data_IF_445075320273
#
_entry.id   IF_445075320273
#
_cell.length_a   1.000
_cell.length_b   1.000
_cell.length_c   1.000
_cell.angle_alpha   90.00
_cell.angle_beta   90.00
_cell.angle_gamma   90.00
#
_symmetry.space_group_name_H-M   'P 1'
#
loop_
_entity.id
_entity.type
_entity.pdbx_description
1 polymer ?
#
# COMPACT_ATOMS: atom_id res chain seq x y z
N UNK A 1 -10.95 -23.17 8.42
CA UNK A 1 -10.71 -21.88 9.34
C UNK A 1 -8.92 -21.57 8.95
N UNK A 2 -9.18 -20.39 9.30
CA UNK A 2 -7.75 -19.63 9.58
C UNK A 2 -7.05 -20.61 10.89
N UNK A 3 -5.77 -20.30 10.72
CA UNK A 3 -4.94 -20.99 11.58
C UNK A 3 -5.00 -20.28 13.08
N UNK A 4 -5.06 -20.64 14.24
CA UNK A 4 -4.61 -19.49 15.52
C UNK A 4 -3.31 -18.61 15.41
N UNK A 5 -2.30 -18.94 15.06
CA UNK A 5 -1.38 -17.96 14.41
C UNK A 5 -1.76 -17.27 13.22
N UNK A 6 -2.80 -17.25 12.39
CA UNK A 6 -3.09 -16.37 11.68
C UNK A 6 -3.23 -15.02 11.75
N UNK A 7 -2.99 -13.61 11.57
CA UNK A 7 -2.46 -12.54 11.97
C UNK A 7 -3.83 -11.44 11.23
N UNK A 8 -5.25 -11.23 11.58
CA UNK A 8 -5.69 -10.41 11.24
C UNK A 8 -5.64 -9.01 11.78
N UNK A 9 -5.83 -7.71 10.66
CA UNK A 9 -5.46 -6.81 10.67
C UNK A 9 -5.55 -5.55 10.10
N UNK A 10 -5.12 -4.29 9.93
CA UNK A 10 -5.28 -3.45 8.86
C UNK A 10 -3.53 -2.51 8.22
N UNK A 11 -3.73 -2.03 7.36
CA UNK A 11 -2.80 -1.17 7.19
C UNK A 11 -3.36 0.08 6.83
N UNK A 12 -2.13 0.82 7.08
CA UNK A 12 -2.25 2.87 7.24
C UNK A 12 -0.83 3.14 6.91
N UNK A 13 -0.73 4.42 6.17
CA UNK A 13 -0.03 5.13 5.65
C UNK A 13 0.66 6.41 6.47
N UNK A 14 1.28 6.98 6.57
CA UNK A 14 1.63 8.17 6.98
C UNK A 14 0.41 9.66 6.26
N UNK A 15 1.35 9.53 5.00
CA UNK A 15 0.58 10.43 4.23
C UNK A 15 -0.87 10.89 4.26
N UNK A 16 -1.81 9.38 3.90
CA UNK A 16 -3.04 9.13 4.06
C UNK A 16 -3.78 9.42 5.26
N UNK A 17 -2.99 9.34 6.38
CA UNK A 17 -4.02 9.40 7.37
C UNK A 17 -3.74 10.41 8.42
N UNK A 18 -1.86 10.98 8.31
CA UNK A 18 -2.00 11.44 10.05
C UNK A 18 -2.12 12.76 10.51
N UNK A 19 -2.20 13.59 8.85
CA UNK A 19 -2.90 15.34 8.65
C UNK A 19 -4.23 14.99 9.14
N UNK A 20 -5.12 16.03 9.80
CA UNK A 20 -6.52 16.65 9.83
C UNK A 20 -6.35 17.75 10.14
N UNK A 21 -7.53 18.20 10.25
CA UNK A 21 -8.23 20.18 10.04
C UNK A 21 -8.03 20.74 10.96
N UNK A 22 -8.38 19.92 12.48
CA UNK A 22 -8.29 20.49 13.54
C UNK A 22 -6.57 20.11 14.74
N UNK A 23 -5.81 19.63 13.77
CA UNK A 23 -4.93 19.80 14.22
C UNK A 23 -3.45 20.47 13.69
N UNK A 24 -3.12 21.17 13.45
CA UNK A 24 -2.01 22.03 12.74
C UNK A 24 -0.56 21.15 13.21
N UNK A 25 -0.56 20.63 14.27
CA UNK A 25 0.82 20.30 14.49
C UNK A 25 0.50 18.47 13.55
N UNK A 26 0.12 18.22 13.06
CA UNK A 26 -0.28 17.17 12.27
C UNK A 26 0.38 17.54 10.88
N UNK A 27 0.39 18.89 10.76
CA UNK A 27 0.72 18.87 9.24
C UNK A 27 2.34 18.71 8.83
N UNK A 28 2.32 17.68 7.97
CA UNK A 28 3.87 17.78 7.11
C UNK A 28 4.40 18.21 5.83
N UNK A 29 4.72 19.90 5.35
CA UNK A 29 4.57 20.51 4.28
C UNK A 29 5.77 19.69 3.92
N UNK A 30 6.49 19.41 4.56
CA UNK A 30 8.23 19.09 4.10
C UNK A 30 7.94 17.39 3.12
N UNK A 31 7.05 17.04 2.23
CA UNK A 31 6.64 16.16 1.25
C UNK A 31 6.81 16.34 -0.08
N UNK A 32 7.48 15.81 -1.25
CA UNK A 32 6.99 16.25 -2.45
C UNK A 32 5.73 15.82 -2.90
N UNK A 33 4.91 15.40 -2.40
CA UNK A 33 3.26 14.81 -2.46
C UNK A 33 2.54 15.96 -1.91
N UNK A 34 3.12 16.38 -0.74
CA UNK A 34 2.20 17.82 -0.06
C UNK A 34 2.04 19.04 -1.14
N UNK A 35 3.59 18.95 -1.50
CA UNK A 35 3.74 20.47 -2.35
C UNK A 35 3.07 19.66 -3.98
N UNK A 36 3.21 18.74 -4.40
CA UNK A 36 2.25 18.13 -5.43
C UNK A 36 0.43 17.96 -5.46
N UNK A 37 -0.04 18.43 -4.11
CA UNK A 37 -1.25 18.64 -4.21
C UNK A 37 -1.78 19.55 -3.60
N UNK A 38 -0.84 20.54 -3.42
CA UNK A 38 -0.97 21.51 -3.47
C UNK A 38 -1.23 22.71 -4.55
N UNK A 39 -0.39 22.71 -5.49
CA UNK A 39 -0.03 23.26 -6.67
C UNK A 39 -1.17 23.63 -7.21
N UNK A 40 -1.91 24.65 -7.48
CA UNK A 40 -2.91 25.37 -8.00
C UNK A 40 -2.93 24.72 -8.95
N UNK A 41 -1.70 24.72 -10.58
CA UNK A 41 -1.80 24.14 -11.75
C UNK A 41 -2.78 22.49 -11.79
N UNK A 42 -1.65 21.90 -11.03
CA UNK A 42 -2.38 20.09 -10.75
C UNK A 42 -3.95 20.06 -10.41
N UNK A 43 -4.20 21.32 -9.39
CA UNK A 43 -5.60 21.31 -8.92
C UNK A 43 -6.33 22.00 -10.09
N UNK A 44 -6.04 22.99 -11.12
CA UNK A 44 -6.74 23.76 -12.05
C UNK A 44 -6.78 22.39 -13.59
N UNK A 45 -5.87 21.91 -13.66
CA UNK A 45 -5.71 21.13 -14.77
C UNK A 45 -6.04 19.31 -14.18
N UNK A 46 -7.20 19.36 -12.64
CA UNK A 46 -7.44 17.94 -12.22
C UNK A 46 -6.63 16.77 -12.43
N UNK A 47 -5.49 17.08 -12.31
CA UNK A 47 -4.25 16.17 -11.93
C UNK A 47 -4.07 15.78 -10.55
N UNK A 48 -4.83 16.70 -9.26
CA UNK A 48 -5.47 16.22 -8.38
C UNK A 48 -6.52 16.79 -8.00
N UNK A 49 -7.10 15.88 -6.62
CA UNK A 49 -8.34 16.48 -6.73
C UNK A 49 -9.06 17.84 -5.88
N UNK A 50 -7.73 18.29 -5.33
CA UNK A 50 -7.66 19.52 -4.62
C UNK A 50 -8.89 19.74 -3.13
N UNK A 51 -8.74 19.11 -3.12
CA UNK A 51 -8.95 18.10 -1.54
C UNK A 51 -7.46 18.23 -0.56
N UNK A 52 -7.51 18.69 0.38
CA UNK A 52 -6.07 18.40 0.83
C UNK A 52 -5.58 17.55 2.24
N UNK A 53 -4.54 17.06 2.17
CA UNK A 53 -4.00 16.29 2.51
C UNK A 53 -4.66 16.26 4.49
N UNK A 54 -4.03 17.62 5.03
CA UNK A 54 -4.25 18.52 5.99
C UNK A 54 -5.96 18.76 6.37
N UNK A 55 -6.97 18.25 5.28
CA UNK A 55 -8.35 17.98 6.51
C UNK A 55 -8.32 16.12 6.38
N UNK A 56 -7.53 15.34 6.50
CA UNK A 56 -7.36 14.04 6.17
C UNK A 56 -7.93 13.45 8.27
N UNK A 57 -8.22 12.35 8.10
CA UNK A 57 -8.29 11.52 9.66
C UNK A 57 -7.84 12.26 10.66
N UNK A 58 -6.89 12.43 10.71
CA UNK A 58 -6.30 13.32 11.66
C UNK A 58 -5.50 12.11 13.05
N UNK A 59 -4.92 10.68 12.09
CA UNK A 59 -4.54 9.73 12.78
C UNK A 59 -2.80 10.37 13.59
N UNK A 60 -2.21 11.05 13.55
CA UNK A 60 -1.20 11.73 14.31
C UNK A 60 -1.50 12.16 15.29
N UNK A 61 -2.86 12.85 15.43
CA UNK A 61 -2.95 13.22 17.30
C UNK A 61 -4.31 12.04 17.53
N UNK A 62 -4.86 11.68 17.01
CA UNK A 62 -6.10 10.58 17.06
C UNK A 62 -6.03 8.82 17.53
N UNK A 63 -4.33 8.74 17.21
CA UNK A 63 -4.18 7.27 16.83
C UNK A 63 -5.16 6.12 18.29
N UNK A 64 -5.07 6.65 19.47
CA UNK A 64 -5.46 5.83 19.86
C UNK A 64 -6.85 5.38 19.76
N UNK A 65 -7.71 6.37 19.24
CA UNK A 65 -8.74 5.80 18.73
C UNK A 65 -9.19 4.57 17.27
N UNK A 66 -8.53 4.88 16.88
CA UNK A 66 -7.92 4.38 15.94
C UNK A 66 -7.38 3.00 16.07
N UNK A 67 -6.44 2.66 17.08
CA UNK A 67 -5.92 1.53 17.94
C UNK A 67 -7.00 0.88 18.48
N UNK A 68 -7.83 1.29 19.73
CA UNK A 68 -8.60 0.95 20.17
C UNK A 68 -10.03 0.17 19.13
N UNK A 69 -10.26 0.98 18.20
CA UNK A 69 -11.22 0.50 16.94
C UNK A 69 -10.52 -1.10 16.85
N UNK A 70 -9.44 -0.64 16.24
CA UNK A 70 -8.44 -2.00 15.56
C UNK A 70 -8.99 -3.58 16.62
N UNK A 71 -8.26 -2.72 17.95
CA UNK A 71 -8.10 -4.07 19.23
C UNK A 71 -9.76 -4.42 19.73
N UNK A 72 -10.68 -3.84 19.04
CA UNK A 72 -12.11 -4.03 19.73
C UNK A 72 -12.91 -5.17 18.34
N UNK A 73 -12.43 -4.74 17.21
CA UNK A 73 -12.82 -6.07 16.46
C UNK A 73 -11.94 -7.16 16.40
N UNK A 74 -10.45 -7.35 17.35
CA UNK A 74 -10.06 -8.58 17.75
C UNK A 74 -8.78 -8.85 16.74
N UNK A 75 -8.39 -7.57 15.98
CA UNK A 75 -7.49 -7.39 15.10
C UNK A 75 -5.93 -7.93 16.17
N UNK A 76 -5.15 -8.49 15.62
CA UNK A 76 -3.62 -8.72 16.27
C UNK A 76 -2.79 -8.27 15.72
N UNK A 77 -2.52 -7.39 14.45
CA UNK A 77 -1.88 -6.65 13.66
C UNK A 77 -2.05 -5.49 12.90
N UNK A 78 -0.85 -4.23 13.59
CA UNK A 78 -1.25 -3.03 12.51
C UNK A 78 -0.34 -3.01 11.94
N UNK A 79 -0.41 -2.53 10.40
CA UNK A 79 1.07 -2.14 9.63
C UNK A 79 0.67 -0.39 9.68
N UNK A 80 2.03 0.40 9.60
CA UNK A 80 1.34 1.92 10.02
C UNK A 80 3.18 2.18 8.85
N UNK A 81 2.66 3.13 8.54
CA UNK A 81 4.02 4.05 7.97
C UNK A 81 4.94 5.08 8.72
N UNK A 82 5.96 5.24 8.41
CA UNK A 82 6.62 6.09 9.16
C UNK A 82 7.29 7.47 7.88
N UNK A 83 6.83 8.61 8.19
CA UNK A 83 7.09 9.70 7.04
C UNK A 83 8.67 10.27 7.17
N UNK A 84 9.46 9.71 5.84
CA UNK A 84 10.41 10.26 5.95
C UNK A 84 10.51 11.67 5.84
N UNK A 85 10.21 12.59 5.75
CA UNK A 85 9.81 14.06 5.54
C UNK A 85 9.88 14.28 6.96
N UNK A 86 9.30 13.80 7.35
CA UNK A 86 8.67 14.24 9.36
C UNK A 86 10.40 14.14 10.20
N UNK A 87 10.91 13.06 9.60
CA UNK A 87 11.82 12.00 10.37
C UNK A 87 13.59 13.05 9.97
N UNK A 88 13.20 13.17 8.79
CA UNK A 88 14.36 13.66 8.13
C UNK A 88 14.51 14.92 7.05
N UNK A 89 13.88 16.46 7.75
CA UNK A 89 13.37 17.24 6.96
C UNK A 89 14.76 18.39 6.62
N UNK A 90 15.47 17.52 6.81
CA UNK A 90 16.80 18.25 6.05
C UNK A 90 17.68 17.90 5.41
N UNK A 91 18.43 18.52 4.20
CA UNK A 91 19.36 16.96 3.67
C UNK A 91 20.36 16.51 4.59
N UNK A 92 20.52 14.96 4.33
CA UNK A 92 21.52 14.09 4.65
C UNK A 92 22.98 13.90 3.92
N UNK A 93 22.50 14.71 3.03
CA UNK A 93 24.04 14.62 1.58
C UNK A 93 25.58 14.67 2.63
N UNK A 94 26.22 13.76 2.03
CA UNK A 94 27.78 14.18 2.51
C UNK A 94 28.12 13.51 4.03
N UNK A 95 27.21 13.05 4.48
CA UNK A 95 26.89 13.14 6.20
C UNK A 95 26.65 11.23 6.28
N UNK A 96 27.31 10.96 7.45
CA UNK A 96 27.48 9.35 7.66
C UNK A 96 26.04 8.91 8.35
N UNK A 97 25.62 7.56 8.08
CA UNK A 97 24.49 7.44 8.68
C UNK A 97 24.56 7.61 9.95
N UNK A 98 25.52 7.52 11.15
CA UNK A 98 25.87 7.60 12.56
C UNK A 98 26.37 8.94 12.98
N UNK A 99 25.87 10.11 11.89
CA UNK A 99 26.20 11.70 12.09
C UNK A 99 24.57 12.02 11.51
N UNK A 100 23.73 11.86 11.90
CA UNK A 100 22.41 12.78 11.14
C UNK A 100 21.65 12.44 12.61
N UNK A 101 21.71 12.07 13.25
CA UNK A 101 21.15 12.50 15.04
C UNK A 101 20.37 14.02 15.42
N UNK A 102 21.65 14.71 14.98
CA UNK A 102 21.56 16.18 14.85
C UNK A 102 20.84 17.22 14.43
N UNK A 103 20.20 16.21 13.13
CA UNK A 103 19.45 17.19 11.97
C UNK A 103 18.22 16.36 12.25
N UNK A 104 18.15 15.15 12.37
CA UNK A 104 16.82 14.07 13.05
C UNK A 104 15.70 15.34 13.73
N UNK A 105 14.47 15.09 13.02
CA UNK A 105 13.45 15.35 14.10
C UNK A 105 13.27 14.58 15.57
N UNK A 106 13.88 14.89 16.34
CA UNK A 106 13.46 13.59 17.52
C UNK A 106 11.98 13.85 17.92
N UNK A 107 11.53 15.03 17.52
CA UNK A 107 9.74 15.02 18.26
C UNK A 107 8.59 13.66 17.25
N UNK A 108 9.34 14.01 16.08
CA UNK A 108 8.42 13.07 15.64
C UNK A 108 8.92 11.70 15.59
N UNK A 109 9.88 11.15 16.44
CA UNK A 109 10.36 9.56 16.04
C UNK A 109 9.65 9.66 17.72
N UNK A 110 9.56 10.74 18.87
CA UNK A 110 9.56 10.22 19.86
C UNK A 110 7.83 9.99 19.69
N UNK A 111 6.94 10.93 19.12
CA UNK A 111 5.50 10.30 19.00
C UNK A 111 5.21 9.05 17.80
N UNK A 112 5.87 8.63 16.94
CA UNK A 112 5.95 7.42 16.81
C UNK A 112 6.35 6.83 17.55
N UNK A 113 7.21 6.65 18.35
CA UNK A 113 7.38 5.36 19.44
C UNK A 113 5.74 5.17 19.92
N UNK A 114 5.29 6.82 20.91
CA UNK A 114 4.27 6.88 21.34
C UNK A 114 3.06 6.03 20.71
N UNK A 115 2.98 5.97 19.08
CA UNK A 115 1.67 5.53 18.62
C UNK A 115 2.48 4.08 19.02
N UNK A 116 3.29 3.43 18.07
CA UNK A 116 3.67 1.95 18.32
C UNK A 116 3.62 1.40 19.59
N UNK A 117 3.99 1.95 20.46
CA UNK A 117 4.07 1.73 22.18
C UNK A 117 2.51 1.27 22.50
N UNK A 118 1.84 2.69 22.27
CA UNK A 118 0.04 2.32 22.34
C UNK A 118 -0.41 0.83 21.64
N UNK A 119 0.13 0.60 20.35
CA UNK A 119 -0.29 -0.46 19.93
C UNK A 119 -0.52 -1.85 20.52
N UNK A 120 0.84 -1.71 20.54
CA UNK A 120 1.75 -2.98 21.63
C UNK A 120 0.92 -3.22 22.64
N UNK A 121 0.62 -2.01 23.31
CA UNK A 121 0.05 -1.78 24.96
C UNK A 121 -1.34 -2.49 24.67
N UNK A 122 -2.31 -2.44 23.63
CA UNK A 122 -3.41 -3.16 23.10
C UNK A 122 -3.00 -4.59 22.66
N UNK A 123 -1.73 -4.79 22.85
CA UNK A 123 -1.47 -6.56 22.72
C UNK A 123 -1.65 -7.05 21.18
N UNK A 124 -1.45 -5.62 20.60
CA UNK A 124 -1.43 -5.95 18.92
C UNK A 124 0.16 -6.16 18.56
N UNK A 125 0.70 -6.75 17.78
CA UNK A 125 1.88 -6.73 16.79
C UNK A 125 1.73 -5.40 15.70
N UNK A 126 3.11 -4.96 15.74
CA UNK A 126 3.22 -3.63 14.81
C UNK A 126 4.04 -3.78 13.66
N UNK A 127 3.51 -3.83 12.41
CA UNK A 127 4.66 -4.04 10.90
C UNK A 127 4.84 -2.54 10.42
N UNK A 128 6.44 -1.97 11.04
CA UNK A 128 6.64 -0.73 10.19
C UNK A 128 7.04 -0.52 8.88
N UNK A 129 6.25 0.19 8.12
CA UNK A 129 7.04 0.36 6.59
C UNK A 129 7.37 1.73 6.64
N UNK A 130 8.94 1.70 5.99
CA UNK A 130 9.86 2.92 6.00
C UNK A 130 9.08 4.00 5.13
N UNK A 131 8.75 3.74 3.65
CA UNK A 131 8.42 4.36 2.68
C UNK A 131 6.92 4.12 1.99
N UNK A 132 6.06 4.91 2.09
CA UNK A 132 5.27 4.75 1.42
C UNK A 132 4.49 5.95 0.23
N UNK A 133 5.72 6.07 -0.38
CA UNK A 133 5.54 6.70 -1.80
C UNK A 133 6.01 8.16 -1.41
N UNK A 134 5.63 8.63 -0.28
CA UNK A 134 6.08 10.29 0.03
C UNK A 134 7.79 10.61 -0.04
N UNK A 135 8.10 11.39 -0.40
CA UNK A 135 9.53 11.62 -0.28
C UNK A 135 9.71 13.34 0.06
N UNK A 136 10.86 13.35 0.85
CA UNK A 136 11.29 14.75 1.55
C UNK A 136 11.51 15.37 -0.07
N UNK A 137 10.78 17.13 0.52
CA UNK A 137 11.14 17.59 -0.73
C UNK A 137 12.52 17.82 -1.28
N UNK A 138 13.53 17.98 -0.10
CA UNK A 138 15.03 18.33 -0.46
C UNK A 138 15.95 17.04 -1.40
N UNK A 139 15.22 15.52 -1.47
CA UNK A 139 15.03 14.20 -2.39
C UNK A 139 14.40 14.70 -3.59
N UNK A 140 13.08 14.94 -3.96
CA UNK A 140 12.11 15.27 -4.81
C UNK A 140 11.61 16.61 -4.71
N UNK A 141 11.92 17.43 -5.95
CA UNK A 141 11.28 18.47 -6.33
C UNK A 141 10.46 18.54 -7.46
N UNK A 142 9.19 17.80 -7.50
CA UNK A 142 8.24 17.19 -8.62
C UNK A 142 7.42 18.16 -9.23
N UNK A 143 7.24 19.22 -9.57
CA UNK A 143 6.60 20.47 -9.63
C UNK A 143 8.65 20.79 -10.82
N UNK A 144 9.36 21.18 -10.02
CA UNK A 144 10.72 21.51 -11.26
C UNK A 144 11.07 20.28 -12.41
N UNK A 145 10.96 19.01 -11.71
CA UNK A 145 11.02 17.87 -12.45
C UNK A 145 9.83 17.87 -13.78
N UNK A 146 8.73 17.89 -13.48
CA UNK A 146 7.37 17.96 -14.31
C UNK A 146 7.56 18.94 -15.23
N UNK A 147 7.78 20.23 -14.99
CA UNK A 147 7.65 21.72 -15.43
C UNK A 147 8.63 22.51 -16.28
N UNK A 148 10.40 21.54 -15.55
CA UNK A 148 11.42 22.01 -16.12
C UNK A 148 12.31 20.86 -16.59
N UNK A 149 12.18 19.70 -16.43
CA UNK A 149 13.02 19.00 -17.02
C UNK A 149 14.32 19.19 -15.80
N UNK A 150 14.22 19.51 -14.63
CA UNK A 150 14.92 19.54 -13.23
C UNK A 150 15.17 18.64 -12.32
N UNK A 151 16.27 17.61 -12.87
CA UNK A 151 16.58 16.31 -11.84
C UNK A 151 17.42 16.69 -10.90
N UNK A 152 17.56 17.96 -10.27
CA UNK A 152 18.88 17.86 -9.74
C UNK A 152 18.08 17.39 -8.09
N UNK A 153 16.94 17.24 -7.68
CA UNK A 153 15.91 16.40 -7.03
C UNK A 153 14.58 16.16 -7.73
N UNK A 154 15.83 14.83 -8.52
CA UNK A 154 14.88 14.02 -8.84
C UNK A 154 13.79 12.74 -8.11
N UNK A 155 14.24 12.05 -6.99
CA UNK A 155 13.91 11.55 -6.49
C UNK A 155 14.20 10.04 -6.69
N UNK A 156 14.02 9.19 -7.16
CA UNK A 156 13.88 7.53 -7.61
C UNK A 156 14.63 7.84 -8.46
N UNK A 157 14.78 8.60 -9.69
CA UNK A 157 15.53 8.74 -10.55
C UNK A 157 17.06 9.34 -10.43
N UNK A 158 17.19 9.96 -9.32
CA UNK A 158 18.83 10.35 -8.46
C UNK A 158 19.32 8.73 -8.07
N UNK A 159 20.69 8.51 -8.30
CA UNK A 159 21.03 7.49 -7.68
C UNK A 159 21.74 7.70 -6.30
N UNK A 160 21.31 8.94 -6.03
CA UNK A 160 21.67 9.44 -4.27
C UNK A 160 20.81 8.86 -3.63
N UNK A 161 19.31 8.68 -3.94
CA UNK A 161 18.63 8.80 -3.23
C UNK A 161 18.45 7.01 -2.03
N UNK A 162 18.52 6.29 -2.89
CA UNK A 162 18.93 4.93 -2.39
C UNK A 162 20.29 4.77 -1.21
N UNK A 163 20.73 5.67 -1.66
CA UNK A 163 21.76 6.04 -0.09
C UNK A 163 21.21 6.58 1.27
N UNK A 164 20.50 7.87 0.72
CA UNK A 164 19.99 9.08 1.54
C UNK A 164 19.00 7.63 2.56
N UNK A 165 18.09 6.83 1.10
CA UNK A 165 17.23 5.64 1.99
C UNK A 165 17.94 4.74 3.45
N UNK A 166 19.19 4.03 2.89
CA UNK A 166 19.81 3.68 3.89
C UNK A 166 20.42 4.28 5.14
N UNK A 167 21.17 5.35 5.10
CA UNK A 167 20.79 5.97 6.13
C UNK A 167 19.51 6.53 7.42
N UNK A 168 18.08 6.83 6.65
CA UNK A 168 17.45 7.14 6.88
C UNK A 168 16.37 5.43 8.13
N UNK A 169 16.77 4.23 6.91
CA UNK A 169 16.87 3.11 7.70
C UNK A 169 17.53 2.63 8.83
N UNK A 170 18.67 3.18 8.90
CA UNK A 170 19.42 3.12 9.99
C UNK A 170 19.22 3.61 11.10
N UNK A 171 18.76 4.91 10.83
CA UNK A 171 18.45 5.69 11.73
C UNK A 171 17.15 4.98 13.04
N UNK A 172 15.94 4.97 11.57
CA UNK A 172 14.79 4.72 12.58
C UNK A 172 15.34 2.97 12.89
N UNK A 173 15.74 1.97 12.71
CA UNK A 173 16.32 1.22 13.11
C UNK A 173 17.15 1.19 14.81
N UNK A 174 17.92 2.13 14.79
CA UNK A 174 18.49 2.41 15.97
C UNK A 174 17.77 2.65 16.80
N UNK A 175 16.40 3.96 16.56
CA UNK A 175 15.94 4.61 17.29
C UNK A 175 14.37 3.91 17.19
N UNK A 176 14.05 2.73 16.98
CA UNK A 176 12.64 2.49 17.17
C UNK A 176 12.83 0.60 16.97
N UNK A 177 13.85 0.28 16.63
CA UNK A 177 14.14 -1.48 16.23
C UNK A 177 13.50 -2.30 17.41
N UNK A 178 13.61 -1.64 18.55
CA UNK A 178 13.50 -2.08 20.42
C UNK A 178 11.72 -2.43 20.55
N UNK A 179 11.32 -1.69 19.47
CA UNK A 179 9.78 -2.11 19.54
C UNK A 179 8.81 -2.47 18.32
N UNK A 180 9.52 -2.53 17.29
CA UNK A 180 9.24 -2.76 16.14
C UNK A 180 9.18 -4.37 15.90
N UNK A 181 8.02 -4.78 15.86
CA UNK A 181 7.82 -6.26 15.72
C UNK A 181 8.67 -6.73 14.11
N UNK A 182 8.16 -6.18 13.26
CA UNK A 182 8.41 -6.48 11.62
C UNK A 182 8.52 -4.96 10.86
N UNK A 183 9.52 -5.13 10.00
CA UNK A 183 9.96 -3.87 8.93
C UNK A 183 9.37 -4.62 7.37
N UNK A 184 8.96 -3.52 6.79
CA UNK A 184 8.55 -3.32 5.55
C UNK A 184 9.55 -2.35 4.85
N UNK A 185 10.32 -2.35 3.88
CA UNK A 185 11.13 -1.25 3.45
C UNK A 185 10.50 -0.05 2.61
N UNK A 186 9.88 -0.74 2.33
CA UNK A 186 8.80 0.44 1.01
C UNK A 186 7.52 -0.70 0.75
N UNK A 187 6.53 0.65 0.68
CA UNK A 187 5.32 0.26 0.04
C UNK A 187 5.21 0.65 -1.61
N UNK A 188 4.93 -0.68 -2.19
CA UNK A 188 4.59 -1.19 -3.87
C UNK A 188 5.74 0.02 -4.76
N UNK A 189 7.15 -0.68 -4.30
CA UNK A 189 7.85 0.50 -5.20
C UNK A 189 7.67 0.41 -7.23
N UNK A 190 6.77 -0.59 -7.38
CA UNK A 190 7.15 -0.40 -8.86
C UNK A 190 5.77 0.17 -9.31
N UNK A 191 4.77 0.91 -8.64
CA UNK A 191 3.77 1.25 -8.59
C UNK A 191 4.44 3.03 -8.62
N UNK A 192 5.02 3.42 -8.32
CA UNK A 192 6.09 4.76 -7.86
C UNK A 192 6.81 4.79 -9.50
N UNK A 193 7.53 3.91 -9.93
CA UNK A 193 8.37 3.95 -10.86
C UNK A 193 7.19 4.17 -12.07
N UNK A 194 5.82 3.35 -12.45
CA UNK A 194 5.30 3.24 -13.27
C UNK A 194 3.91 4.51 -13.54
N UNK A 195 3.88 5.03 -11.91
CA UNK A 195 3.29 5.76 -12.40
C UNK A 195 3.90 7.79 -12.20
N UNK A 196 4.82 7.32 -11.56
CA UNK A 196 5.68 8.62 -11.84
C UNK A 196 5.87 8.71 -13.16
N UNK A 197 6.76 7.72 -13.93
CA UNK A 197 7.51 8.44 -15.43
C UNK A 197 6.60 7.66 -16.21
N UNK A 198 5.59 6.74 -16.65
CA UNK A 198 5.19 6.52 -17.47
C UNK A 198 3.20 6.95 -17.84
N UNK A 199 2.68 6.47 -16.70
CA UNK A 199 1.06 7.01 -16.56
C UNK A 199 1.03 8.70 -16.04
N UNK A 200 0.99 9.36 -17.10
CA UNK A 200 0.68 10.80 -16.71
C UNK A 200 -0.45 10.98 -16.05
N UNK A 201 -1.59 10.00 -16.44
CA UNK A 201 -3.00 10.05 -15.97
C UNK A 201 -3.72 9.55 -14.92
N UNK A 202 -2.35 9.35 -13.83
CA UNK A 202 -2.51 8.55 -13.01
C UNK A 202 -2.56 9.75 -11.62
N UNK A 203 -2.08 11.42 -11.87
CA UNK A 203 -1.77 11.90 -11.12
C UNK A 203 -0.78 12.16 -10.10
N UNK A 204 0.12 10.82 -10.46
CA UNK A 204 1.24 10.96 -9.15
C UNK A 204 2.29 11.71 -9.66
N UNK A 205 3.44 11.77 -8.65
CA UNK A 205 4.36 12.83 -8.83
C UNK A 205 5.23 12.00 -9.49
N UNK A 206 6.57 12.43 -10.74
CA UNK A 206 5.86 13.89 -11.49
C UNK A 206 5.19 14.04 -12.11
N UNK A 207 4.41 13.22 -12.81
CA UNK A 207 3.81 12.71 -13.76
C UNK A 207 4.11 12.81 -15.54
N UNK A 208 5.10 12.26 -15.45
CA UNK A 208 5.72 12.73 -16.95
C UNK A 208 5.75 11.21 -17.80
N UNK A 209 5.94 11.23 -19.14
CA UNK A 209 6.18 10.63 -19.76
C UNK A 209 7.36 10.24 -20.06
N UNK A 210 8.52 9.38 -19.24
CA UNK A 210 10.13 9.17 -19.79
C UNK A 210 9.78 7.32 -19.17
N UNK A 211 9.47 6.60 -20.09
CA UNK A 211 9.55 5.29 -20.07
C UNK A 211 11.56 5.10 -19.57
N UNK A 212 12.34 5.64 -20.56
CA UNK A 212 13.70 5.45 -20.33
C UNK A 212 13.94 5.23 -18.73
N UNK A 213 13.02 6.30 -18.05
CA UNK A 213 13.43 6.62 -16.61
C UNK A 213 13.08 5.32 -16.08
N UNK A 214 11.81 4.53 -16.11
CA UNK A 214 11.39 3.58 -15.01
C UNK A 214 11.90 3.02 -14.27
N UNK A 215 13.24 2.33 -15.27
CA UNK A 215 14.17 1.11 -14.66
C UNK A 215 15.16 1.91 -14.11
N UNK A 216 15.72 3.26 -14.51
CA UNK A 216 16.61 4.10 -13.51
C UNK A 216 15.70 4.08 -12.15
N UNK A 217 14.61 4.53 -11.98
CA UNK A 217 13.84 4.63 -10.79
C UNK A 217 13.79 3.16 -10.04
N UNK A 218 13.43 2.24 -10.63
CA UNK A 218 13.04 0.61 -10.08
C UNK A 218 14.31 0.31 -9.79
N UNK A 219 15.55 -0.06 -10.01
CA UNK A 219 16.76 -0.04 -10.35
C UNK A 219 17.37 0.45 -9.00
N UNK A 220 17.02 2.03 -8.80
CA UNK A 220 17.55 2.66 -7.62
C UNK A 220 16.37 2.19 -6.46
N UNK A 221 14.45 1.98 -6.67
CA UNK A 221 14.15 1.32 -5.49
C UNK A 221 14.93 0.16 -4.71
N UNK A 222 15.16 -1.20 -5.72
CA UNK A 222 15.41 -2.43 -5.45
C UNK A 222 17.36 -2.13 -4.68
N UNK A 223 17.96 -1.51 -5.65
CA UNK A 223 18.89 -0.85 -4.12
C UNK A 223 18.56 -0.37 -3.16
N UNK A 224 17.37 0.90 -2.81
CA UNK A 224 17.02 0.96 -1.71
C UNK A 224 16.32 0.15 -0.59
N UNK A 225 16.02 -1.11 -1.14
CA UNK A 225 15.57 -2.13 -0.66
C UNK A 225 16.07 -3.22 0.22
N UNK A 226 17.43 -3.11 -0.76
CA UNK A 226 18.71 -4.45 -0.55
C UNK A 226 19.58 -3.38 0.84
N UNK A 227 19.95 -2.18 0.68
CA UNK A 227 20.61 -1.51 1.84
C UNK A 227 19.73 -1.76 2.67
N UNK A 228 18.57 -1.23 2.97
CA UNK A 228 17.75 -0.81 4.14
C UNK A 228 17.57 -2.03 5.14
N UNK A 229 17.66 -3.16 4.06
CA UNK A 229 17.57 -4.85 4.79
C UNK A 229 18.70 -4.71 5.69
N UNK A 230 19.78 -4.21 5.00
CA UNK A 230 21.09 -4.63 5.82
C UNK A 230 20.97 -3.93 7.02
N UNK A 231 20.62 -2.83 6.77
CA UNK A 231 20.81 -1.97 8.10
C UNK A 231 20.12 -1.85 9.07
N UNK A 232 18.53 -2.27 8.83
CA UNK A 232 17.45 -3.34 9.82
C UNK A 232 18.12 -4.24 10.31
N UNK A 233 18.84 -5.10 9.67
CA UNK A 233 19.27 -6.39 10.00
C UNK A 233 20.28 -6.59 11.07
N UNK A 234 20.99 -5.25 10.72
CA UNK A 234 22.24 -5.57 11.60
C UNK A 234 21.99 -4.70 12.86
N UNK A 235 20.34 -3.93 12.88
CA UNK A 235 19.82 -3.28 14.29
C UNK A 235 18.47 -4.58 15.25
N UNK A 236 18.58 -5.48 14.70
CA UNK A 236 17.82 -6.02 15.16
C UNK A 236 17.42 -7.36 14.88
N UNK A 237 16.42 -8.50 15.41
CA UNK A 237 15.94 -9.59 14.94
C UNK A 237 14.89 -9.57 13.68
N UNK A 238 14.21 -8.68 14.22
CA UNK A 238 12.92 -8.23 13.61
C UNK A 238 12.96 -8.95 12.06
N UNK A 239 11.51 -9.43 11.36
CA UNK A 239 11.79 -9.80 10.04
C UNK A 239 11.83 -8.51 9.41
N UNK A 240 12.19 -8.68 8.03
CA UNK A 240 12.32 -7.37 7.15
C UNK A 240 12.23 -7.93 5.82
N UNK A 241 10.94 -7.16 5.30
CA UNK A 241 10.69 -7.46 3.88
C UNK A 241 10.15 -6.35 3.17
N UNK A 242 8.91 -6.79 2.02
CA UNK A 242 8.69 -5.46 0.78
C UNK A 242 7.28 -5.65 1.32
N UNK A 243 6.55 -4.60 0.79
CA UNK A 243 5.08 -4.64 0.41
C UNK A 243 4.82 -4.62 -1.40
N UNK A 244 4.31 -5.23 -2.05
CA UNK A 244 4.78 -5.33 -3.14
C UNK A 244 2.76 -5.44 -3.77
N UNK A 245 2.32 -4.32 -5.01
CA UNK A 245 1.11 -4.26 -5.39
C UNK A 245 1.25 -5.47 -6.60
N UNK A 246 0.27 -6.53 -6.43
CA UNK A 246 0.27 -8.03 -7.20
C UNK A 246 -1.22 -7.18 -7.90
N UNK A 247 -1.28 -7.48 -9.51
CA UNK A 247 -2.21 -7.77 -9.68
C UNK A 247 -2.52 -9.01 -10.93
N UNK A 248 -3.49 -9.48 -10.81
CA UNK A 248 -3.48 -11.66 -11.75
C UNK A 248 -3.61 -10.97 -13.02
N UNK A 249 -2.95 -11.13 -13.94
CA UNK A 249 -2.90 -10.53 -15.44
C UNK A 249 -3.44 -12.45 -15.83
N UNK A 250 -4.82 -11.74 -16.13
CA UNK A 250 -5.45 -12.90 -17.28
C UNK A 250 -5.28 -12.20 -18.90
N UNK A 251 -5.66 -12.81 -19.71
CA UNK A 251 -6.14 -12.71 -21.09
C UNK A 251 -4.86 -13.85 -22.38
N UNK A 252 -4.75 -13.31 -23.74
CA UNK A 252 -4.00 -14.67 -24.29
C UNK A 252 -2.75 -14.46 -23.43
N UNK A 253 -2.74 -16.01 -23.81
CA UNK A 253 -1.24 -16.86 -22.92
C UNK A 253 0.09 -15.85 -23.10
N UNK A 254 0.50 -15.74 -23.97
CA UNK A 254 1.80 -15.47 -24.72
C UNK A 254 2.08 -14.05 -23.62
N UNK A 255 0.83 -12.76 -24.01
CA UNK A 255 0.67 -11.88 -23.65
C UNK A 255 0.83 -11.33 -21.93
N UNK A 256 0.21 -12.97 -21.36
CA UNK A 256 -0.20 -12.74 -20.07
C UNK A 256 0.71 -13.13 -19.02
N UNK A 257 1.31 -14.40 -19.80
CA UNK A 257 3.10 -14.56 -19.29
C UNK A 257 4.13 -13.22 -19.51
N UNK A 258 4.26 -13.33 -20.29
CA UNK A 258 5.56 -11.86 -20.96
C UNK A 258 5.02 -11.01 -19.21
N UNK A 259 3.53 -10.20 -19.83
CA UNK A 259 3.20 -9.28 -18.27
C UNK A 259 3.46 -9.64 -17.02
N UNK A 260 2.99 -10.98 -16.79
CA UNK A 260 2.89 -11.86 -15.35
C UNK A 260 4.68 -11.97 -14.62
N UNK A 261 5.92 -12.51 -15.89
CA UNK A 261 7.40 -12.23 -15.71
C UNK A 261 7.98 -10.75 -15.35
N UNK A 262 7.25 -10.01 -16.06
CA UNK A 262 7.49 -8.51 -16.05
C UNK A 262 7.54 -7.88 -14.76
N UNK A 263 6.09 -8.08 -13.74
CA UNK A 263 5.47 -8.08 -12.63
C UNK A 263 6.91 -8.27 -11.57
N UNK A 264 6.96 -9.65 -12.36
CA UNK A 264 7.88 -10.74 -11.03
C UNK A 264 9.32 -10.21 -10.86
N UNK A 265 9.67 -9.96 -11.77
CA UNK A 265 11.01 -8.91 -11.62
C UNK A 265 11.93 -8.34 -10.67
N UNK A 266 10.85 -7.14 -9.70
CA UNK A 266 10.75 -6.46 -8.77
C UNK A 266 11.79 -7.88 -7.79
N UNK A 267 10.54 -8.65 -7.31
CA UNK A 267 11.07 -9.74 -6.82
C UNK A 267 11.58 -10.46 -6.77
N UNK A 268 11.95 -10.92 -8.14
CA UNK A 268 13.52 -11.50 -8.13
C UNK A 268 14.66 -11.41 -7.69
N UNK A 269 14.44 -9.96 -8.00
CA UNK A 269 16.20 -9.39 -8.00
C UNK A 269 15.86 -9.01 -6.32
N UNK A 270 15.78 -8.93 -5.44
CA UNK A 270 15.19 -8.96 -4.03
C UNK A 270 15.08 -9.90 -3.12
N UNK A 271 14.72 -11.26 -3.52
CA UNK A 271 14.29 -12.14 -3.11
C UNK A 271 15.14 -13.16 -1.87
N UNK A 272 16.65 -13.32 -1.93
CA UNK A 272 17.40 -13.30 -0.76
C UNK A 272 17.73 -12.11 0.28
N UNK A 273 16.87 -11.23 -0.19
CA UNK A 273 17.12 -10.14 0.90
C UNK A 273 15.89 -9.76 1.56
N UNK A 274 15.17 -10.71 1.88
CA UNK A 274 13.48 -10.35 2.50
C UNK A 274 12.87 -11.32 2.89
N UNK A 275 12.65 -11.19 3.99
CA UNK A 275 12.11 -12.30 5.44
C UNK A 275 10.37 -12.56 5.28
N UNK A 276 10.06 -11.67 4.62
CA UNK A 276 8.69 -11.91 4.65
C UNK A 276 7.69 -10.84 3.17
N UNK A 277 7.25 -11.34 2.27
CA UNK A 277 6.52 -10.76 1.05
C UNK A 277 4.97 -10.06 1.50
N UNK A 278 5.03 -9.00 1.86
CA UNK A 278 3.27 -8.41 1.59
C UNK A 278 3.01 -7.83 0.11
N UNK A 279 2.43 -8.49 0.10
CA UNK A 279 1.21 -8.70 -1.01
C UNK A 279 0.13 -7.74 -0.94
N UNK A 280 -0.05 -6.60 -1.83
CA UNK A 280 -0.87 -5.80 -2.11
C UNK A 280 -2.06 -6.52 -3.22
N UNK A 281 -3.19 -6.17 -2.68
CA UNK A 281 -3.82 -7.07 -4.27
C UNK A 281 -5.29 -6.23 -3.94
N UNK A 282 -5.86 -6.01 -5.06
CA UNK A 282 -7.04 -5.54 -5.38
C UNK A 282 -8.24 -5.71 -6.81
N UNK A 283 -7.46 -5.97 -7.43
CA UNK A 283 -8.09 -6.15 -8.53
C UNK A 283 -6.90 -7.08 -10.01
N UNK A 284 -7.98 -7.40 -11.14
CA UNK A 284 -6.73 -8.20 -12.04
C UNK A 284 -6.72 -6.65 -13.25
N UNK A 285 -5.71 -7.26 -14.08
CA UNK A 285 -5.50 -7.06 -15.82
C UNK A 285 -5.98 -7.81 -16.58
N UNK A 286 -6.55 -7.53 -18.24
CA UNK A 286 -6.50 -8.99 -18.68
C UNK A 286 -5.63 -7.61 -19.88
N UNK A 287 -5.28 -8.45 -21.15
CA UNK A 287 -4.07 -8.11 -21.53
C UNK A 287 -4.02 -8.98 -22.71
N UNK A 288 -3.96 -7.83 -24.19
CA UNK A 288 -3.41 -9.18 -25.40
C UNK A 288 -2.25 -8.22 -26.05
N UNK A 289 -1.51 -9.08 -27.07
CA UNK A 289 -0.83 -9.19 -27.90
C UNK A 289 -0.86 -7.55 -28.43
N UNK A 290 0.20 -6.78 -28.29
CA UNK A 290 0.43 -5.05 -28.66
C UNK A 290 1.81 -5.33 -29.46
N UNK A 291 2.13 -5.61 -30.89
CA UNK A 291 3.14 -4.92 -31.32
C UNK A 291 3.40 -3.86 -31.22
N UNK A 292 3.07 -2.92 -31.21
CA UNK A 292 2.94 -1.46 -31.10
C UNK A 292 3.54 -0.86 -29.78
N UNK A 293 3.00 -1.10 -28.76
CA UNK A 293 3.42 -1.67 -27.50
C UNK A 293 4.62 -2.01 -27.53
N UNK A 294 5.68 -0.93 -26.90
CA UNK A 294 6.69 -1.33 -26.21
C UNK A 294 7.21 -2.60 -25.11
N UNK A 295 5.86 -2.82 -24.46
CA UNK A 295 5.67 -3.93 -23.65
C UNK A 295 5.66 -5.37 -24.50
N UNK A 296 5.16 -4.97 -25.51
CA UNK A 296 4.27 -6.03 -26.52
C UNK A 296 2.88 -6.64 -26.03
N UNK A 297 2.67 -5.80 -25.14
CA UNK A 297 1.02 -5.89 -24.82
C UNK A 297 0.38 -4.77 -24.10
N UNK A 298 -0.90 -5.01 -24.40
CA UNK A 298 -2.02 -3.81 -24.43
C UNK A 298 -2.85 -4.28 -22.97
N UNK A 299 -3.31 -3.34 -22.21
CA UNK A 299 -4.29 -3.92 -21.33
C UNK A 299 -5.35 -3.57 -21.92
N UNK A 300 -6.72 -4.48 -21.59
CA UNK A 300 -7.82 -4.27 -22.21
C UNK A 300 -9.04 -3.45 -20.88
N UNK A 301 -9.75 -2.72 -22.23
CA UNK A 301 -10.96 -1.74 -20.76
C UNK A 301 -11.98 -2.23 -20.72
N UNK A 302 -12.56 -1.78 -19.38
CA UNK A 302 -13.79 -3.03 -19.07
C UNK A 302 -13.46 -3.69 -18.41
N UNK A 303 -12.57 -4.60 -18.55
CA UNK A 303 -11.83 -5.07 -16.82
C UNK A 303 -11.03 -4.51 -15.97
N UNK A 304 -10.74 -5.51 -15.07
CA UNK A 304 -9.93 -5.08 -13.64
C UNK A 304 -9.91 -3.89 -12.97
N UNK A 305 -9.20 -2.83 -13.00
CA UNK A 305 -8.82 -1.62 -13.07
C UNK A 305 -9.47 -0.67 -13.94
N UNK A 306 -9.20 -0.92 -15.46
CA UNK A 306 -9.88 -0.62 -16.74
C UNK A 306 -11.59 -0.63 -16.92
N UNK A 307 -12.48 -0.57 -15.50
CA UNK A 307 -13.89 -0.50 -15.30
C UNK A 307 -14.40 0.94 -15.40
N UNK A 308 -15.73 1.05 -15.99
CA UNK A 308 -16.32 2.09 -15.11
C UNK A 308 -16.74 2.01 -13.54
N UNK A 309 -16.26 3.25 -12.56
CA UNK A 309 -16.62 3.43 -11.29
C UNK A 309 -18.63 3.06 -11.26
N UNK A 310 -18.76 2.24 -10.00
CA UNK A 310 -20.14 1.40 -9.59
C UNK A 310 -20.90 1.15 -11.19
N UNK A 311 -20.37 0.07 -11.61
CA UNK A 311 -21.04 -0.31 -12.68
C UNK A 311 -20.61 -1.74 -12.58
N UNK A 312 -20.58 -3.03 -13.96
CA UNK A 312 -20.45 -4.07 -14.62
C UNK A 312 -19.01 -4.13 -14.83
N UNK A 313 -18.10 -4.88 -14.56
CA UNK A 313 -16.96 -5.13 -15.89
C UNK A 313 -17.56 -5.88 -17.36
N UNK A 314 -17.06 -6.08 -18.22
CA UNK A 314 -17.41 -6.84 -19.24
C UNK A 314 -17.49 -8.35 -18.87
N UNK A 315 -16.48 -8.53 -17.80
CA UNK A 315 -17.33 -10.14 -17.39
C UNK A 315 -18.56 -10.30 -16.20
N UNK A 316 -19.14 -9.21 -16.69
CA UNK A 316 -20.02 -8.88 -15.15
C UNK A 316 -20.12 -8.89 -13.96
N UNK A 317 -19.18 -8.62 -13.52
CA UNK A 317 -18.49 -8.29 -11.96
C UNK A 317 -18.75 -7.02 -11.66
N UNK A 318 -19.51 -6.59 -10.17
CA UNK A 318 -19.30 -5.33 -9.79
C UNK A 318 -18.24 -4.53 -9.65
N UNK A 319 -18.40 -3.23 -9.79
CA UNK A 319 -17.13 -2.38 -9.74
C UNK A 319 -17.45 -1.13 -8.73
N UNK A 320 -15.73 -1.34 -8.24
CA UNK A 320 -15.84 -0.03 -6.97
C UNK A 320 -16.07 1.14 -7.26
N UNK A 321 -16.26 1.75 -6.37
CA UNK A 321 -15.87 3.58 -6.57
C UNK A 321 -14.82 3.77 -7.62
N UNK A 322 -13.81 3.44 -7.72
CA UNK A 322 -12.83 3.43 -8.32
C UNK A 322 -13.26 3.37 -9.59
N UNK A 323 -13.79 2.42 -9.83
CA UNK A 323 -14.19 1.65 -10.86
C UNK A 323 -13.08 -0.02 -11.45
N UNK A 324 -12.59 -0.71 -9.94
CA UNK A 324 -12.28 -1.84 -10.23
C UNK A 324 -12.89 -3.05 -10.21
N UNK A 325 -12.98 -3.91 -10.93
CA UNK A 325 -13.70 -4.95 -10.89
C UNK A 325 -13.33 -5.80 -9.69
N UNK A 326 -14.17 -6.32 -8.51
CA UNK A 326 -14.04 -7.65 -8.04
C UNK A 326 -13.90 -8.96 -8.42
N UNK A 327 -12.63 -9.07 -7.85
CA UNK A 327 -12.23 -10.62 -8.76
C UNK A 327 -11.19 -11.26 -7.53
N UNK A 328 -11.80 -12.08 -6.77
CA UNK A 328 -10.87 -12.52 -5.25
C UNK A 328 -10.18 -14.07 -6.38
N UNK A 329 -10.49 -14.74 -7.30
CA UNK A 329 -9.45 -15.71 -8.12
C UNK A 329 -8.69 -14.98 -8.34
N UNK A 330 -8.10 -14.27 -8.71
CA UNK A 330 -6.85 -13.31 -9.16
C UNK A 330 -5.69 -12.88 -7.33
N UNK A 331 -6.41 -12.98 -6.40
CA UNK A 331 -5.77 -13.05 -5.23
C UNK A 331 -5.19 -14.37 -4.84
N UNK A 332 -6.29 -15.28 -4.70
CA UNK A 332 -5.81 -16.78 -5.00
C UNK A 332 -4.44 -17.06 -6.23
N UNK A 333 -5.29 -17.01 -7.29
CA UNK A 333 -3.77 -17.19 -8.10
C UNK A 333 -2.40 -16.56 -7.95
N UNK A 334 -2.32 -15.19 -7.34
CA UNK A 334 -1.13 -14.32 -7.10
C UNK A 334 -0.26 -15.03 -5.86
N UNK A 335 -1.51 -15.53 -4.75
CA UNK A 335 -0.87 -16.01 -3.59
C UNK A 335 -0.01 -17.49 -3.81
N UNK A 336 -1.19 -18.44 -4.43
CA UNK A 336 -0.70 -19.82 -4.93
C UNK A 336 0.85 -19.35 -5.84
N UNK A 337 0.71 -18.83 -7.02
CA UNK A 337 1.95 -18.54 -7.43
C UNK A 337 3.02 -17.94 -6.74
N UNK A 338 3.04 -16.86 -6.16
CA UNK A 338 4.04 -16.43 -5.39
C UNK A 338 4.60 -17.36 -4.34
N UNK A 339 3.90 -18.09 -3.66
CA UNK A 339 4.57 -18.93 -2.68
C UNK A 339 5.18 -20.07 -3.30
N UNK A 340 5.02 -20.64 -4.38
CA UNK A 340 5.32 -21.81 -5.17
C UNK A 340 6.39 -21.08 -5.70
N UNK A 341 6.76 -20.03 -6.29
CA UNK A 341 8.35 -19.50 -7.06
C UNK A 341 8.86 -18.98 -5.76
N UNK A 342 8.55 -18.63 -4.55
CA UNK A 342 9.49 -17.81 -3.47
C UNK A 342 9.02 -18.56 -2.12
N UNK A 343 9.87 -18.83 -1.90
CA UNK A 343 10.04 -19.76 -0.50
C UNK A 343 10.26 -18.86 0.67
N UNK A 344 9.18 -17.73 0.32
CA UNK A 344 9.34 -16.41 1.60
C UNK A 344 7.80 -16.58 2.24
N UNK A 345 7.87 -16.08 3.63
CA UNK A 345 6.94 -15.99 4.27
C UNK A 345 5.76 -15.17 3.49
N UNK A 346 4.77 -15.32 3.46
CA UNK A 346 3.39 -14.45 2.17
C UNK A 346 2.50 -13.75 4.05
N UNK A 347 2.59 -12.27 3.56
CA UNK A 347 1.18 -11.99 4.50
C UNK A 347 0.59 -11.27 2.97
N UNK A 348 -1.08 -10.88 2.74
CA UNK A 348 -1.84 -10.22 2.38
C UNK A 348 -1.76 -8.70 3.59
N UNK A 349 -0.76 -7.67 2.50
CA UNK A 349 -0.86 -6.64 3.66
C UNK A 349 -1.66 -5.62 3.08
N UNK A 350 -2.31 -5.88 1.93
CA UNK A 350 -3.50 -4.58 1.31
C UNK A 350 -4.46 -5.82 0.79
N UNK A 351 -5.49 -5.69 1.18
CA UNK A 351 -7.01 -5.70 0.45
C UNK A 351 -7.95 -5.11 0.61
N UNK A 352 -8.85 -4.02 -0.21
CA UNK A 352 -9.82 -3.42 0.30
C UNK A 352 -10.61 -3.03 -1.17
N UNK A 353 -11.90 -1.99 -0.84
CA UNK A 353 -12.52 -1.65 -1.73
C UNK A 353 -12.92 -0.60 -1.49
N UNK A 354 -12.65 0.83 -2.54
CA UNK A 354 -13.19 2.16 -2.41
C UNK A 354 -14.84 1.86 -2.58
N UNK A 355 -15.45 1.72 -0.93
CA UNK A 355 -17.11 1.26 -1.29
C UNK A 355 -17.65 2.51 0.14
N UNK A 356 -17.71 4.09 -0.59
CA UNK A 356 -18.20 4.82 0.67
C UNK A 356 -20.00 4.37 1.09
N UNK A 357 -20.36 3.44 0.49
CA UNK A 357 -21.56 2.87 0.71
C UNK A 357 -22.05 1.89 1.81
N UNK A 358 -21.05 0.64 1.29
CA UNK A 358 -20.52 -0.23 1.84
C UNK A 358 -21.90 -1.46 1.20
N UNK A 359 -22.13 -0.90 0.39
CA UNK A 359 -22.86 -1.89 -0.38
C UNK A 359 -21.90 -3.52 -0.95
N UNK A 360 -20.75 -3.23 -1.17
CA UNK A 360 -19.64 -3.97 -1.87
C UNK A 360 -18.61 -4.52 -1.38
N UNK A 361 -18.13 -3.76 -0.17
CA UNK A 361 -17.04 -4.36 0.94
C UNK A 361 -17.93 -5.69 1.38
N UNK A 362 -19.08 -5.57 2.21
CA UNK A 362 -19.28 -7.15 2.87
C UNK A 362 -19.07 -8.17 1.56
N UNK A 363 -19.31 -8.23 0.35
CA UNK A 363 -19.27 -9.33 -0.68
C UNK A 363 -17.52 -9.29 -1.21
N UNK A 364 -17.00 -7.97 -1.22
CA UNK A 364 -15.40 -8.09 -1.53
C UNK A 364 -14.64 -9.00 -0.47
N UNK A 365 -15.06 -8.24 1.24
CA UNK A 365 -14.28 -9.38 2.20
C UNK A 365 -14.44 -11.11 2.21
N UNK A 366 -15.93 -11.05 2.17
CA UNK A 366 -15.72 -12.39 2.34
C UNK A 366 -15.15 -13.74 0.96
N UNK A 367 -15.52 -12.78 -0.16
CA UNK A 367 -14.91 -13.43 -1.17
C UNK A 367 -13.08 -13.40 -1.59
N UNK A 368 -12.24 -12.60 -0.77
CA UNK A 368 -10.77 -12.71 -1.21
C UNK A 368 -11.01 -13.60 0.65
N UNK A 369 -11.28 -13.19 1.82
CA UNK A 369 -10.85 -14.25 2.27
C UNK A 369 -11.43 -15.88 2.54
N UNK A 370 -12.27 -16.05 1.50
CA UNK A 370 -12.49 -17.24 0.85
C UNK A 370 -11.48 -17.52 0.11
N UNK A 371 -11.47 -16.81 -0.86
CA UNK A 371 -9.89 -17.28 -1.47
C UNK A 371 -8.53 -17.44 -0.71
N UNK A 372 -8.48 -17.20 0.38
CA UNK A 372 -7.21 -17.00 1.30
C UNK A 372 -7.33 -18.69 2.22
N UNK A 373 -8.70 -18.62 3.11
CA UNK A 373 -8.70 -20.17 3.37
C UNK A 373 -8.75 -20.88 2.68
N UNK A 374 -9.51 -21.14 1.14
CA UNK A 374 -9.29 -22.45 0.26
C UNK A 374 -7.90 -22.96 0.14
N UNK A 375 -6.85 -21.63 0.43
CA UNK A 375 -5.25 -21.53 -0.40
C UNK A 375 -4.67 -22.67 1.39
N UNK A 376 -5.32 -21.91 2.30
CA UNK A 376 -5.46 -22.92 3.47
C UNK A 376 -5.48 -23.87 3.69
N UNK A 377 -6.80 -24.29 3.24
CA UNK A 377 -7.18 -25.97 3.42
C UNK A 377 -6.60 -26.86 2.36
N UNK A 378 -5.65 -26.27 1.31
CA UNK A 378 -4.71 -26.84 0.34
C UNK A 378 -3.40 -27.17 0.91
N UNK A 379 -2.98 -27.01 2.19
CA UNK A 379 -1.79 -26.96 3.02
C UNK A 379 -0.61 -25.63 2.78
N UNK A 380 -1.04 -24.30 1.95
CA UNK A 380 -0.43 -23.49 1.80
C UNK A 380 -0.43 -22.43 3.30
N UNK A 381 0.70 -21.78 3.75
CA UNK A 381 0.55 -20.85 4.97
C UNK A 381 1.03 -19.44 4.82
N UNK A 382 -0.12 -18.82 4.20
CA UNK A 382 -0.51 -17.73 4.45
C UNK A 382 -0.36 -16.88 5.68
N UNK A 383 0.36 -15.97 6.26
CA UNK A 383 0.56 -15.82 7.31
C UNK A 383 -0.32 -14.79 8.19
N UNK A 384 -0.99 -13.75 7.58
CA UNK A 384 -1.89 -13.02 7.68
C UNK A 384 -3.08 -12.20 6.92
N UNK A 385 -4.30 -11.62 7.09
CA UNK A 385 -4.72 -10.23 5.92
C UNK A 385 -4.95 -9.15 6.73
N UNK A 386 -4.29 -8.08 6.32
CA UNK A 386 -4.46 -6.43 6.25
C UNK A 386 -5.40 -6.14 5.67
N UNK A 387 -6.21 -5.36 6.25
CA UNK A 387 -7.54 -4.82 5.49
C UNK A 387 -7.11 -3.36 4.82
N UNK A 388 -7.23 -2.54 3.42
CA UNK A 388 -6.90 -1.77 3.22
C UNK A 388 -8.62 -0.93 3.55
N UNK A 389 -8.96 -0.78 4.15
CA UNK A 389 -8.08 0.19 5.72
C UNK A 389 -9.11 0.03 7.05
N UNK A 390 -8.65 0.60 7.68
CA UNK A 390 -9.53 0.83 9.14
C UNK A 390 -10.31 1.94 8.99
N UNK A 391 -9.79 3.13 8.11
CA UNK A 391 -10.49 4.07 8.34
C UNK A 391 -10.80 4.81 6.88
N UNK A 392 -11.59 5.61 6.92
CA UNK A 392 -11.25 6.38 5.11
C UNK A 392 -10.04 7.23 5.78
N UNK A 393 -9.73 7.48 4.23
CA UNK A 393 -8.47 8.50 4.35
C UNK A 393 -8.26 9.08 2.85
N UNK A 394 -7.25 10.08 2.56
CA UNK A 394 -7.10 10.75 1.20
C UNK A 394 -6.46 10.11 0.51
N UNK A 395 -7.00 9.81 -0.32
CA UNK A 395 -6.32 8.53 -1.41
C UNK A 395 -5.91 9.51 -2.82
N UNK A 396 -4.60 9.68 -2.28
CA UNK A 396 -3.39 10.30 -3.36
C UNK A 396 -4.35 11.47 -3.88
N UNK A 397 -3.97 11.37 -5.49
CA UNK A 397 -4.46 12.42 -6.29
C UNK A 397 -6.54 12.07 -7.13
N UNK A 398 -6.93 11.14 -5.73
CA UNK A 398 -8.39 11.19 -5.73
C UNK A 398 -8.85 11.52 -4.82
N UNK A 399 -8.00 12.13 -3.34
CA UNK A 399 -8.56 12.94 -2.40
C UNK A 399 -9.28 12.28 -1.60
N UNK A 400 -10.11 13.02 -1.03
CA UNK A 400 -11.21 11.94 0.09
C UNK A 400 -12.43 11.48 -0.79
N UNK A 401 -12.94 11.47 -2.05
CA UNK A 401 -13.46 10.88 -2.89
C UNK A 401 -14.06 9.48 -2.86
N UNK A 402 -12.16 8.70 -2.67
CA UNK A 402 -12.34 7.08 -2.45
C UNK A 402 -12.38 6.70 -1.12
N UNK A 403 -13.68 6.10 -0.44
CA UNK A 403 -13.61 6.00 0.66
C UNK A 403 -13.47 3.82 0.97
N UNK A 404 -12.51 3.94 1.52
CA UNK A 404 -11.89 2.44 1.39
C UNK A 404 -12.27 2.14 2.80
N UNK A 405 -12.41 2.91 4.21
CA UNK A 405 -12.52 2.61 5.77
C UNK A 405 -13.92 1.06 5.88
N UNK A 406 -13.37 -0.17 6.77
CA UNK A 406 -14.08 -0.50 7.68
C UNK A 406 -14.58 0.93 8.42
N UNK A 407 -14.11 1.84 9.12
CA UNK A 407 -15.25 3.06 9.44
C UNK A 407 -14.52 3.80 8.98
N UNK A 408 -16.35 4.73 8.54
CA UNK A 408 -16.08 6.23 7.26
C UNK A 408 -15.84 7.42 8.83
N UNK A 409 -14.98 8.11 8.05
CA UNK A 409 -14.52 9.35 8.51
C UNK A 409 -15.39 10.61 8.12
N UNK A 410 -15.76 11.30 8.93
CA UNK A 410 -16.55 12.64 9.18
C UNK A 410 -14.87 13.42 8.48
N UNK A 411 -14.71 14.21 7.92
CA UNK A 411 -13.61 14.84 7.87
C UNK A 411 -13.59 16.35 8.67
N UNK A 412 -14.98 17.18 8.44
CA UNK A 412 -15.43 17.84 9.70
C UNK A 412 -14.60 17.89 10.66
N UNK A 413 -14.79 17.08 11.49
CA UNK A 413 -14.78 17.15 12.93
C UNK A 413 -13.90 15.56 13.49
N UNK A 414 -13.63 15.04 12.59
CA UNK A 414 -12.80 13.84 12.75
C UNK A 414 -13.56 12.20 13.39
N UNK A 415 -14.94 12.67 13.86
CA UNK A 415 -15.80 11.85 14.09
C UNK A 415 -15.47 9.83 12.96
N UNK A 416 -15.41 9.28 13.85
CA UNK A 416 -15.05 7.93 12.91
C UNK A 416 -16.64 7.28 13.86
N UNK A 417 -16.84 6.61 12.44
CA UNK A 417 -18.08 5.65 12.00
C UNK A 417 -17.90 4.68 11.85
N UNK A 418 -18.23 2.91 12.50
CA UNK A 418 -17.98 2.10 11.72
C UNK A 418 -19.14 1.28 11.33
N UNK A 419 -18.60 1.08 10.09
CA UNK A 419 -19.89 0.64 8.96
C UNK A 419 -20.02 -0.90 8.87
N UNK A 420 -21.11 -1.53 8.32
CA UNK A 420 -21.60 -3.14 8.40
C UNK A 420 -20.78 -3.67 8.30
N UNK A 421 -19.30 -3.69 7.13
CA UNK A 421 -18.83 -4.36 7.20
C UNK A 421 -17.28 -4.26 8.01
N UNK A 422 -17.25 -3.27 9.51
CA UNK A 422 -16.63 -3.56 10.05
C UNK A 422 -16.91 -4.48 10.98
N UNK A 423 -18.44 -4.66 11.53
CA UNK A 423 -18.38 -5.70 12.16
C UNK A 423 -18.72 -7.03 11.92
N UNK A 424 -18.92 -7.40 10.46
CA UNK A 424 -18.99 -8.47 9.77
C UNK A 424 -17.56 -9.09 9.64
N UNK A 425 -15.97 -7.88 9.48
CA UNK A 425 -14.92 -8.68 9.42
C UNK A 425 -14.98 -8.76 11.14
N UNK A 426 -15.33 -7.83 12.07
CA UNK A 426 -15.39 -8.60 13.55
C UNK A 426 -15.38 -10.02 13.78
N UNK A 427 -16.46 -10.43 13.18
CA UNK A 427 -17.68 -11.61 13.23
C UNK A 427 -16.54 -12.53 12.58
N UNK A 428 -16.06 -12.33 11.21
CA UNK A 428 -14.97 -12.85 11.03
C UNK A 428 -13.61 -13.30 11.52
N UNK A 429 -13.04 -12.53 12.32
CA UNK A 429 -12.24 -12.83 13.25
C UNK A 429 -12.57 -13.51 14.13
N UNK A 430 -13.76 -13.53 15.03
CA UNK A 430 -14.05 -14.32 16.43
C UNK A 430 -14.41 -15.52 15.52
N UNK A 431 -15.04 -16.12 14.46
CA UNK A 431 -15.01 -17.15 13.86
C UNK A 431 -14.14 -17.75 13.48
N UNK A 432 -13.09 -17.12 12.90
CA UNK A 432 -11.80 -17.85 12.70
C UNK A 432 -12.11 -18.33 11.09
N UNK A 433 -12.82 -17.89 10.53
CA UNK A 433 -13.02 -19.30 9.10
C UNK A 433 -14.49 -17.41 8.17
N UNK A 434 -14.45 -17.52 7.40
CA UNK A 434 -16.23 -16.99 6.00
C UNK A 434 -16.94 -18.26 6.02
N UNK A 435 -16.98 -19.71 6.38
CA UNK A 435 -17.67 -20.74 6.01
C UNK A 435 -19.35 -20.14 6.29
N UNK A 436 -19.39 -19.24 7.61
CA UNK A 436 -20.84 -19.01 7.75
C UNK A 436 -21.21 -18.11 6.98
N UNK A 437 -20.47 -17.48 6.25
CA UNK A 437 -21.39 -16.62 5.31
C UNK A 437 -21.00 -16.56 3.86
N UNK A 438 -20.86 -18.24 3.36
CA UNK A 438 -20.59 -18.67 1.88
C UNK A 438 -21.95 -18.20 0.74
N UNK A 439 -23.07 -17.82 1.24
CA UNK A 439 -24.54 -17.51 1.10
C UNK A 439 -24.30 -16.33 0.00
N UNK A 440 -23.13 -15.70 0.42
CA UNK A 440 -22.76 -14.15 -0.07
C UNK A 440 -21.73 -14.12 -0.95
N UNK A 441 -21.02 -15.15 -1.30
CA UNK A 441 -20.26 -15.41 -2.59
C UNK A 441 -21.35 -15.88 -4.16
N UNK A 442 -22.73 -16.26 -3.53
CA UNK A 442 -23.63 -16.56 -4.66
C UNK A 442 -24.47 -15.30 -5.52
N UNK A 443 -25.39 -14.47 -4.19
CA UNK A 443 -26.32 -13.89 -4.91
C UNK A 443 -25.71 -12.42 -4.10
N UNK A 444 -25.90 -10.96 -4.66
CA UNK A 444 -26.85 -10.91 -5.90
C UNK A 444 -25.41 -11.33 -7.30
N UNK A 445 -24.63 -11.19 -6.92
CA UNK A 445 -23.17 -10.81 -7.89
C UNK A 445 -22.14 -12.25 -8.86
N UNK A 446 -22.73 -13.19 -8.07
CA UNK A 446 -21.86 -14.59 -8.02
C UNK A 446 -20.19 -14.08 -8.09
N UNK A 447 -19.57 -13.83 -7.08
CA UNK A 447 -18.29 -13.13 -7.40
C UNK A 447 -17.52 -14.28 -6.73
N UNK A 448 -17.67 -15.20 -6.68
CA UNK A 448 -16.65 -16.11 -6.95
C UNK A 448 -16.78 -17.81 -7.23
N UNK A 449 -15.89 -18.14 -8.82
CA UNK A 449 -15.68 -19.20 -9.82
C UNK A 449 -14.52 -20.14 -9.44
N UNK A 450 -14.52 -21.28 -8.71
CA UNK A 450 -13.77 -22.08 -8.07
C UNK A 450 -13.02 -22.39 -9.94
N UNK A 451 -13.71 -22.21 -10.65
CA UNK A 451 -12.85 -22.70 -12.09
C UNK A 451 -11.88 -21.78 -12.99
N UNK A 452 -11.72 -21.18 -12.02
CA UNK A 452 -10.70 -19.87 -12.21
C UNK A 452 -9.44 -19.97 -11.82
N UNK A 453 -9.30 -20.81 -10.81
CA UNK A 453 -7.80 -21.10 -9.72
C UNK A 453 -6.90 -22.17 -10.77
N UNK A 454 -6.01 -21.19 -10.87
CA UNK A 454 -4.62 -22.29 -11.10
C UNK A 454 -4.69 -24.16 -10.05
N UNK A 455 -4.20 -24.89 -11.11
CA UNK A 455 -3.66 -25.96 -10.13
C UNK A 455 -2.83 -26.07 -9.70
#
# INVERSE_FOLDING_TARGET
>A
MFGEDFLFGVSLSGFQFEMGRNSPESIDPGSDWYVWAHDKLNIENKIVSGTLPESGPDYWTGFEKFHRLAAHSGMKIIRIGLEWSRILPKPTFKRRADEIDDICNAEAIEHYREMIQDIRNLGMKVMVNLNHFSLPIWLHEPIKVNRYSDFTAGGWVDPRTAEEFRKYACLCGRRLGDIVDMWSTENEPDVVAMLGYRNRSSGFPPSIVRPDLVEVARSNLINAHLNAYEELKSQSASPVGLIYAFSWIDGEKSAADSAMEAQLEFIDRIKERTDFLGINYYSRMVVQPDKDSDRGYRVLPEFGQGCKPNSLSRSGRPTSDFGWEIYPEGLYNILKMTMRRYDIPVFITENGIADGADCLRPYYLISHLHAVEKLIEEGFSVKGYLHWSLADNYEWASGFAMRFGLVSVDFEDGSLTPRHSYYLFKEIIEQGSVNGFKKMLKEPYDVFDESLLIE
#
